data_IF_353950643935
#
_entry.id   IF_353950643935
#
_cell.length_a   1.000
_cell.length_b   1.000
_cell.length_c   1.000
_cell.angle_alpha   90.00
_cell.angle_beta   90.00
_cell.angle_gamma   90.00
#
_symmetry.space_group_name_H-M   'P 1'
#
loop_
_entity.id
_entity.type
_entity.pdbx_description
1 polymer ?
#
# COMPACT_ATOMS: atom_id res chain seq x y z
N UNK A 1 -14.77 2.13 9.98
CA UNK A 1 -14.22 0.66 8.94
C UNK A 1 -14.41 2.02 7.59
N UNK A 2 -13.80 1.94 6.92
CA UNK A 2 -13.87 2.92 5.38
C UNK A 2 -15.24 2.46 4.75
N UNK A 3 -15.81 3.36 4.11
CA UNK A 3 -16.50 3.05 2.37
C UNK A 3 -15.81 2.89 1.53
N UNK A 4 -16.50 1.69 0.93
CA UNK A 4 -15.81 1.14 -0.63
C UNK A 4 -15.65 1.73 -1.67
N UNK A 5 -16.53 3.12 -1.23
CA UNK A 5 -15.65 4.18 -2.49
C UNK A 5 -14.34 5.14 -2.15
N UNK A 6 -14.24 5.27 -0.95
CA UNK A 6 -13.20 5.75 -0.63
C UNK A 6 -11.77 5.29 -1.69
N UNK A 7 -11.10 5.99 -1.80
CA UNK A 7 -9.84 6.02 -3.18
C UNK A 7 -8.64 6.26 -1.74
N UNK A 8 -7.71 5.55 -2.72
CA UNK A 8 -6.09 5.84 -1.83
C UNK A 8 -5.24 5.65 -3.12
N UNK A 9 -4.06 6.38 -2.92
CA UNK A 9 -3.34 7.10 -3.28
C UNK A 9 -1.99 6.84 -2.71
N UNK A 10 -0.41 6.57 -3.21
CA UNK A 10 0.85 6.96 -2.50
C UNK A 10 0.86 8.21 -2.65
N UNK A 11 1.80 8.59 -0.96
CA UNK A 11 1.87 9.80 -0.68
C UNK A 11 3.69 10.19 -1.89
N UNK A 12 3.40 11.39 -2.10
CA UNK A 12 4.88 11.72 -2.48
C UNK A 12 6.01 11.38 -2.62
N UNK A 13 6.00 11.92 -0.76
CA UNK A 13 7.19 12.11 -0.25
C UNK A 13 7.43 10.88 0.54
N UNK A 14 8.04 10.03 -0.48
CA UNK A 14 8.72 8.64 -0.24
C UNK A 14 9.38 7.96 -1.53
N UNK A 15 10.80 7.52 -0.69
CA UNK A 15 11.33 6.77 -1.62
C UNK A 15 11.18 5.42 -1.45
N UNK A 16 11.37 5.33 -2.90
CA UNK A 16 11.06 2.96 -2.70
C UNK A 16 12.33 2.47 -3.62
N UNK A 17 12.86 1.53 -3.06
CA UNK A 17 13.87 0.62 -3.61
C UNK A 17 13.60 -0.62 -3.75
N UNK A 18 13.76 -1.30 -4.73
CA UNK A 18 13.95 -2.61 -4.88
C UNK A 18 15.51 -3.21 -4.40
N UNK A 19 14.79 -4.25 -3.64
CA UNK A 19 15.88 -5.15 -2.94
C UNK A 19 15.43 -5.98 -3.27
N UNK A 20 16.46 -7.52 -3.26
CA UNK A 20 16.18 -9.18 -3.31
C UNK A 20 14.88 -9.54 -2.69
N UNK A 21 13.57 -9.98 -3.09
CA UNK A 21 12.82 -10.39 -2.31
C UNK A 21 12.00 -9.51 -2.01
N UNK A 22 11.59 -8.12 -2.53
CA UNK A 22 10.76 -7.17 -2.30
C UNK A 22 10.73 -5.73 -2.55
N UNK A 23 10.52 -4.81 -2.16
CA UNK A 23 10.61 -3.49 -1.85
C UNK A 23 10.34 -2.75 -0.37
N UNK A 24 11.72 -1.60 -0.68
CA UNK A 24 11.74 -0.87 1.01
C UNK A 24 11.07 0.31 0.59
N UNK A 25 10.42 0.89 1.63
CA UNK A 25 9.56 2.53 1.10
C UNK A 25 10.31 2.97 2.24
N UNK A 26 11.10 3.96 1.99
CA UNK A 26 11.80 5.18 2.49
C UNK A 26 11.02 6.38 2.95
N UNK A 27 9.92 6.65 4.17
CA UNK A 27 9.23 8.39 4.07
C UNK A 27 10.63 9.32 4.16
N UNK A 28 10.66 10.22 3.46
CA UNK A 28 10.83 11.84 3.48
C UNK A 28 10.14 12.55 4.55
N UNK A 29 11.25 12.98 5.14
CA UNK A 29 10.16 13.48 6.76
C UNK A 29 11.53 15.04 6.66
N UNK A 30 11.19 16.22 6.21
CA UNK A 30 11.78 17.62 6.30
C UNK A 30 12.96 17.18 5.55
N UNK A 31 12.60 16.78 4.32
CA UNK A 31 13.11 16.60 2.95
C UNK A 31 14.85 15.29 3.42
N UNK A 32 14.64 14.85 4.28
CA UNK A 32 15.74 13.75 4.77
C UNK A 32 15.09 12.42 4.80
N UNK A 33 15.60 11.21 4.49
CA UNK A 33 14.77 10.06 4.23
C UNK A 33 14.67 9.37 5.98
N UNK A 34 13.62 9.08 6.18
CA UNK A 34 13.46 8.19 7.49
C UNK A 34 14.29 7.06 7.85
N UNK A 35 15.27 7.10 8.29
CA UNK A 35 15.43 4.66 8.05
C UNK A 35 14.64 4.40 9.32
N UNK A 36 14.21 4.90 9.93
CA UNK A 36 13.64 4.88 11.69
C UNK A 36 11.98 4.31 11.00
N UNK A 37 11.61 4.46 10.24
CA UNK A 37 10.22 3.97 9.46
C UNK A 37 10.15 3.54 8.22
N UNK A 38 11.99 2.96 7.96
CA UNK A 38 11.26 1.84 7.16
C UNK A 38 10.08 1.22 6.73
N UNK A 39 9.56 0.83 5.75
CA UNK A 39 8.53 -0.50 5.64
C UNK A 39 9.42 -0.97 4.34
N UNK A 40 8.95 -2.54 4.66
CA UNK A 40 9.11 -3.53 4.15
C UNK A 40 7.90 -4.65 3.05
N UNK A 41 8.00 -4.48 2.11
CA UNK A 41 7.17 -5.33 1.52
C UNK A 41 7.19 -6.41 1.10
N UNK A 42 6.24 -7.43 1.03
CA UNK A 42 6.03 -8.79 0.69
C UNK A 42 5.18 -8.47 -0.98
N UNK A 43 5.13 -9.72 -1.89
CA UNK A 43 4.83 -9.35 -2.89
C UNK A 43 3.55 -8.88 -2.82
N UNK A 44 2.52 -9.25 -2.27
CA UNK A 44 1.31 -8.55 -2.22
C UNK A 44 1.07 -7.29 -2.23
N UNK A 45 2.27 -6.67 -1.09
CA UNK A 45 2.02 -5.30 -0.80
C UNK A 45 2.65 -4.47 -2.26
N UNK A 46 3.33 -5.50 -2.89
CA UNK A 46 4.53 -4.86 -3.71
C UNK A 46 3.24 -4.53 -5.32
N UNK A 47 2.20 -5.86 -5.25
CA UNK A 47 1.51 -5.36 -6.48
C UNK A 47 0.60 -3.93 -5.78
N UNK A 48 0.35 -3.75 -4.46
CA UNK A 48 -0.95 -3.00 -3.98
C UNK A 48 -0.04 -1.81 -4.14
N UNK A 49 1.31 -1.57 -3.47
CA UNK A 49 1.72 -0.30 -3.59
C UNK A 49 1.87 0.14 -5.19
N UNK A 50 2.36 -0.46 -5.76
CA UNK A 50 2.38 -0.20 -7.51
C UNK A 50 0.96 0.10 -7.82
N UNK A 51 -0.05 -0.74 -7.57
CA UNK A 51 -1.13 -0.31 -7.90
C UNK A 51 -1.96 0.60 -7.74
N UNK A 52 -1.55 1.92 -6.26
CA UNK A 52 -1.77 3.08 -5.53
C UNK A 52 -0.82 3.90 -6.51
N UNK A 53 -0.25 3.81 -7.61
CA UNK A 53 0.46 4.96 -8.40
C UNK A 53 -0.69 5.97 -9.23
N UNK A 54 -1.96 5.64 -8.80
CA UNK A 54 -3.20 5.94 -9.07
C UNK A 54 -4.18 5.79 -7.89
N UNK A 55 -5.19 6.35 -8.34
CA UNK A 55 -6.18 6.04 -6.96
C UNK A 55 -7.15 4.93 -6.99
N UNK A 56 -7.30 4.15 -6.05
CA UNK A 56 -7.86 3.17 -5.98
C UNK A 56 -8.58 2.84 -5.24
N UNK A 57 -9.52 2.36 -5.63
CA UNK A 57 -10.78 1.79 -3.96
C UNK A 57 -10.53 0.50 -3.87
N UNK A 58 -10.78 -0.12 -2.56
CA UNK A 58 -10.23 -1.18 -1.98
C UNK A 58 -11.29 -2.45 -2.99
N UNK A 59 -12.04 -2.30 -3.03
CA UNK A 59 -12.78 -3.28 -4.28
C UNK A 59 -12.15 -3.71 -5.06
N UNK A 60 -11.61 -2.42 -6.00
CA UNK A 60 -10.68 -2.47 -7.19
C UNK A 60 -8.88 -3.30 -6.97
N UNK A 61 -8.65 -3.02 -5.98
CA UNK A 61 -7.75 -3.70 -5.10
C UNK A 61 -7.79 -5.30 -4.51
N UNK A 62 -9.16 -5.76 -4.27
CA UNK A 62 -9.68 -7.17 -4.27
C UNK A 62 -9.47 -7.72 -5.52
N UNK A 63 -9.80 -7.18 -6.51
CA UNK A 63 -9.89 -7.54 -7.58
C UNK A 63 -8.43 -8.02 -8.49
N UNK A 64 -7.60 -6.85 -7.76
CA UNK A 64 -6.48 -7.12 -8.29
C UNK A 64 -5.60 -8.25 -7.84
N UNK A 65 -5.52 -8.35 -6.39
CA UNK A 65 -4.98 -9.25 -5.17
C UNK A 65 -5.51 -10.75 -5.84
N UNK A 66 -7.07 -10.69 -5.95
CA UNK A 66 -7.47 -12.28 -7.00
C UNK A 66 -7.13 -12.61 -8.18
N UNK A 67 -7.04 -11.56 -9.02
CA UNK A 67 -6.00 -11.97 -10.52
C UNK A 67 -4.61 -12.82 -10.46
N UNK A 68 -4.04 -12.15 -9.65
CA UNK A 68 -2.52 -12.39 -9.48
C UNK A 68 -2.44 -13.59 -8.30
N UNK A 69 -3.05 -13.76 -7.00
CA UNK A 69 -3.12 -14.83 -6.00
C UNK A 69 -4.09 -15.51 -5.76
N UNK A 70 -3.46 -16.73 -5.44
CA UNK A 70 -4.80 -17.69 -5.29
C UNK A 70 -5.16 -17.54 -3.42
N UNK A 71 -5.87 -16.30 -3.46
CA UNK A 71 -6.74 -16.01 -1.82
C UNK A 71 -7.98 -16.09 -2.07
N UNK A 72 -8.75 -16.19 -0.92
CA UNK A 72 -10.54 -15.77 -0.91
C UNK A 72 -11.00 -14.50 -1.51
N UNK A 73 -12.01 -14.04 -1.08
CA UNK A 73 -12.02 -12.76 -1.07
C UNK A 73 -12.30 -12.29 0.04
N UNK A 74 -12.51 -12.98 0.84
CA UNK A 74 -12.45 -12.58 2.82
C UNK A 74 -11.19 -12.15 3.38
N UNK A 75 -10.37 -13.29 2.55
CA UNK A 75 -8.92 -13.37 2.86
C UNK A 75 -7.97 -11.96 2.51
N UNK A 76 -8.42 -11.72 1.43
CA UNK A 76 -8.03 -10.50 0.67
C UNK A 76 -8.39 -9.14 0.86
N UNK A 77 -9.54 -9.20 1.27
CA UNK A 77 -10.06 -7.86 2.24
C UNK A 77 -9.42 -7.82 3.25
N UNK A 78 -9.53 -8.66 4.14
CA UNK A 78 -8.82 -8.61 5.68
C UNK A 78 -7.47 -7.95 5.68
N UNK A 79 -6.59 -8.99 4.60
CA UNK A 79 -5.16 -7.98 4.52
C UNK A 79 -4.88 -7.03 3.74
N UNK A 80 -5.79 -6.80 2.92
CA UNK A 80 -5.64 -5.73 2.36
C UNK A 80 -5.78 -4.21 3.57
N UNK A 81 -7.19 -4.40 4.18
CA UNK A 81 -7.54 -3.68 5.47
C UNK A 81 -6.30 -3.06 6.14
N UNK A 82 -5.46 -4.56 6.48
CA UNK A 82 -4.83 -4.03 7.64
C UNK A 82 -3.53 -3.68 7.39
N UNK A 83 -3.35 -3.43 5.42
CA UNK A 83 -1.51 -3.27 5.22
C UNK A 83 -2.30 -2.29 4.64
N UNK A 84 -3.33 -1.06 4.34
CA UNK A 84 -3.63 0.25 3.91
C UNK A 84 -3.97 0.73 5.44
N UNK A 85 -4.17 0.38 6.43
CA UNK A 85 -4.28 0.79 7.61
C UNK A 85 -2.95 1.24 8.40
N UNK A 86 -1.72 0.03 8.38
CA UNK A 86 -0.64 0.24 8.29
C UNK A 86 0.33 1.54 7.84
N UNK A 87 -0.08 1.49 6.40
CA UNK A 87 0.51 2.55 5.83
C UNK A 87 -0.28 3.72 6.32
N UNK A 88 -1.47 4.06 6.16
CA UNK A 88 -1.71 5.21 6.60
C UNK A 88 -0.79 5.57 7.75
N UNK A 89 -1.06 4.94 9.29
CA UNK A 89 -0.28 4.83 10.39
C UNK A 89 0.90 5.51 9.95
N UNK A 90 2.07 5.42 8.79
CA UNK A 90 3.09 5.70 8.54
C UNK A 90 3.05 6.77 7.49
N UNK A 91 2.09 7.21 7.23
CA UNK A 91 1.63 8.35 6.78
C UNK A 91 2.47 7.97 5.04
N UNK A 92 1.67 6.73 4.64
CA UNK A 92 2.97 6.48 3.23
C UNK A 92 2.02 6.98 1.95
N UNK A 93 0.36 6.92 2.22
CA UNK A 93 -0.39 6.84 1.56
C UNK A 93 -1.41 7.48 2.14
N UNK A 94 -2.20 8.50 1.00
CA UNK A 94 -3.58 9.27 1.66
C UNK A 94 -4.79 9.13 0.86
N UNK A 95 -6.13 9.31 1.39
CA UNK A 95 -7.14 9.08 1.29
C UNK A 95 -7.80 10.06 0.27
N UNK A 96 -8.35 9.61 -0.78
CA UNK A 96 -8.85 10.43 -1.56
C UNK A 96 -10.66 10.16 -1.43
N UNK A 97 -11.54 10.74 -1.29
CA UNK A 97 -12.97 11.19 -1.10
C UNK A 97 -13.42 11.05 -2.27
#
# INVERSE_FOLDING_TARGET
>A
MLPDNVRFIRNREVVSRQIAGGLIIVPIRHGIGDLNSLYTLNPVGLVLWNFMQEEHTVPEMMHRVCEEFEVTAAQAQHDIREFLDSLLAEKLIQLVA
#
